data_IF_809191349190
#
_entry.id   IF_809191349190
#
_cell.length_a   1.000
_cell.length_b   1.000
_cell.length_c   1.000
_cell.angle_alpha   90.00
_cell.angle_beta   90.00
_cell.angle_gamma   90.00
#
_symmetry.space_group_name_H-M   'P 1'
#
loop_
_entity.id
_entity.type
_entity.pdbx_description
1 polymer ?
#
# COMPACT_ATOMS: atom_id res chain seq x y z
N UNK A 1 -42.51 11.37 61.60
CA UNK A 1 -41.90 12.40 61.48
C UNK A 1 -40.63 11.45 61.18
N UNK A 2 -39.29 12.15 60.55
CA UNK A 2 -38.36 11.87 59.73
C UNK A 2 -38.98 11.59 58.12
N UNK A 3 -38.91 11.81 57.43
CA UNK A 3 -38.92 11.72 55.66
C UNK A 3 -38.76 13.02 55.38
N UNK A 4 -37.40 13.68 55.76
CA UNK A 4 -36.74 14.83 54.44
C UNK A 4 -35.74 15.36 55.56
N UNK A 5 -34.52 15.28 54.42
CA UNK A 5 -33.18 15.45 54.70
C UNK A 5 -31.97 14.25 53.55
N UNK A 6 -32.17 13.98 52.72
CA UNK A 6 -31.18 13.26 51.81
C UNK A 6 -31.11 13.53 50.60
N UNK A 7 -31.65 14.93 50.34
CA UNK A 7 -31.37 15.08 48.64
C UNK A 7 -30.59 16.28 47.92
N UNK A 8 -29.43 16.49 48.70
CA UNK A 8 -28.66 17.67 48.33
C UNK A 8 -26.90 17.37 48.11
N UNK A 9 -26.53 15.92 48.62
CA UNK A 9 -25.93 15.59 48.62
C UNK A 9 -25.29 14.46 46.80
N UNK A 10 -25.98 14.12 46.76
CA UNK A 10 -26.01 13.07 45.67
C UNK A 10 -25.71 14.41 43.86
N UNK A 11 -26.04 15.34 43.98
CA UNK A 11 -25.51 16.52 43.03
C UNK A 11 -24.08 16.78 43.00
N UNK A 12 -23.85 17.09 44.24
CA UNK A 12 -22.29 18.05 44.16
C UNK A 12 -21.31 17.17 43.90
N UNK A 13 -21.49 14.94 44.04
CA UNK A 13 -20.80 14.00 43.56
C UNK A 13 -20.57 14.50 41.94
N UNK A 14 -22.02 14.65 41.26
CA UNK A 14 -21.76 14.49 39.96
C UNK A 14 -21.32 15.20 39.23
N UNK A 15 -21.22 16.88 40.00
CA UNK A 15 -20.11 17.48 39.19
C UNK A 15 -19.01 17.18 39.46
N UNK A 16 -18.69 17.22 40.59
CA UNK A 16 -16.88 16.60 41.19
C UNK A 16 -16.70 15.88 40.22
N UNK A 17 -17.39 14.89 39.85
CA UNK A 17 -16.88 14.16 39.11
C UNK A 17 -16.78 14.26 37.67
N UNK A 18 -17.79 14.89 37.32
CA UNK A 18 -17.63 15.68 35.86
C UNK A 18 -16.45 16.76 35.55
N UNK A 19 -16.32 17.66 36.65
CA UNK A 19 -15.16 18.39 36.86
C UNK A 19 -13.92 17.26 36.66
N UNK A 20 -13.76 16.89 37.75
CA UNK A 20 -12.30 15.60 38.04
C UNK A 20 -12.14 14.87 36.39
N UNK A 21 -13.55 14.41 35.25
CA UNK A 21 -13.07 13.53 34.22
C UNK A 21 -12.88 14.89 32.93
N UNK A 22 -13.51 16.19 33.05
CA UNK A 22 -12.85 16.86 32.24
C UNK A 22 -11.69 17.87 32.41
N UNK A 23 -11.34 17.53 33.74
CA UNK A 23 -9.86 17.88 34.12
C UNK A 23 -8.84 17.10 33.53
N UNK A 24 -8.86 15.61 33.84
CA UNK A 24 -8.17 14.11 33.24
C UNK A 24 -7.80 14.32 31.77
N UNK A 25 -8.95 14.76 31.29
CA UNK A 25 -8.68 15.42 30.09
C UNK A 25 -7.89 16.00 28.97
N UNK A 26 -7.70 17.22 30.23
CA UNK A 26 -6.74 18.19 29.84
C UNK A 26 -5.82 18.22 30.59
N UNK A 27 -5.11 17.34 31.52
CA UNK A 27 -4.07 17.09 31.96
C UNK A 27 -2.99 15.62 31.52
N UNK A 28 -3.83 14.73 30.52
CA UNK A 28 -3.31 14.03 29.94
C UNK A 28 -2.25 14.85 28.85
N UNK A 29 -1.21 14.54 28.78
CA UNK A 29 -0.96 15.24 27.16
C UNK A 29 -1.28 14.21 25.91
N UNK A 30 -1.90 14.60 25.01
CA UNK A 30 -2.09 13.44 23.80
C UNK A 30 -0.95 12.76 23.73
N UNK A 31 -0.48 11.45 23.90
CA UNK A 31 0.18 10.52 23.61
C UNK A 31 -0.10 10.59 22.09
N UNK A 32 1.01 11.30 21.44
CA UNK A 32 0.82 10.75 19.89
C UNK A 32 0.91 9.38 19.64
N UNK A 33 0.08 8.74 19.15
CA UNK A 33 0.25 7.34 19.33
C UNK A 33 1.42 6.94 18.16
N UNK A 34 1.97 7.46 17.42
CA UNK A 34 3.04 6.91 16.31
C UNK A 34 4.30 7.90 17.02
N UNK A 35 4.56 8.30 18.19
CA UNK A 35 5.78 8.67 19.08
C UNK A 35 6.14 9.47 18.32
N UNK A 36 5.58 10.78 17.12
CA UNK A 36 5.89 11.76 16.68
C UNK A 36 6.25 11.40 15.35
N UNK A 37 6.19 9.98 14.88
CA UNK A 37 5.91 9.78 13.13
C UNK A 37 4.97 10.05 12.57
N UNK A 38 4.90 10.91 11.54
CA UNK A 38 3.37 11.34 10.57
C UNK A 38 3.87 11.21 9.23
N UNK A 39 3.17 11.38 8.55
CA UNK A 39 3.10 11.54 6.97
C UNK A 39 3.65 12.96 6.76
N UNK A 40 4.52 13.28 6.17
CA UNK A 40 5.07 14.73 5.56
C UNK A 40 4.95 14.67 3.91
N UNK A 41 3.96 13.91 3.22
CA UNK A 41 3.98 13.97 1.70
C UNK A 41 2.29 13.66 1.80
N UNK A 42 1.44 13.68 0.79
CA UNK A 42 0.42 13.65 0.44
C UNK A 42 0.00 12.54 -0.57
N UNK A 43 -0.73 12.03 -1.14
CA UNK A 43 -1.61 11.61 -2.18
C UNK A 43 -1.49 12.38 -3.31
N UNK A 44 -0.52 12.07 -4.09
CA UNK A 44 -0.13 13.10 -5.99
C UNK A 44 -1.81 12.28 -6.47
N UNK A 45 -3.40 13.04 -6.06
CA UNK A 45 -4.58 12.74 -6.54
C UNK A 45 -4.42 13.08 -7.95
N UNK A 46 -4.84 12.27 -8.89
CA UNK A 46 -4.53 12.22 -10.53
C UNK A 46 -6.37 11.55 -11.38
N UNK A 47 -6.31 11.98 -12.20
CA UNK A 47 -7.29 10.69 -12.83
C UNK A 47 -7.20 9.71 -13.08
N UNK A 48 -7.82 8.92 -13.75
CA UNK A 48 -7.86 7.13 -14.07
C UNK A 48 -6.96 6.81 -15.65
N UNK A 49 -6.70 8.21 -16.02
CA UNK A 49 -5.83 7.62 -17.45
C UNK A 49 -4.97 9.27 -17.90
N UNK A 50 -3.89 8.51 -18.11
CA UNK A 50 -2.66 9.20 -18.23
C UNK A 50 -1.53 8.78 -17.26
N UNK A 51 -1.07 9.55 -16.98
CA UNK A 51 0.24 9.88 -16.03
C UNK A 51 -0.43 8.87 -14.29
N UNK A 52 0.14 8.39 -14.26
CA UNK A 52 0.22 7.42 -13.07
C UNK A 52 -0.13 8.13 -11.64
N UNK A 53 -0.83 8.43 -10.88
CA UNK A 53 -1.55 8.96 -9.85
C UNK A 53 -2.16 7.93 -8.79
N UNK A 54 -2.23 8.51 -7.51
CA UNK A 54 -3.24 8.18 -6.38
C UNK A 54 -4.72 8.40 -6.77
N UNK A 55 -5.18 6.94 -6.37
CA UNK A 55 -7.10 7.09 -7.06
C UNK A 55 -7.58 5.98 -6.30
N UNK A 56 -8.88 7.00 -6.12
CA UNK A 56 -10.03 5.68 -5.11
C UNK A 56 -11.08 5.76 -5.59
N UNK A 57 -11.46 4.82 -6.51
CA UNK A 57 -12.73 4.58 -7.33
C UNK A 57 -13.71 4.63 -6.58
N UNK A 58 -13.65 4.96 -5.64
CA UNK A 58 -14.80 4.56 -4.58
C UNK A 58 -15.11 4.02 -3.39
N UNK A 59 -14.05 3.53 -3.28
CA UNK A 59 -13.29 2.74 -1.85
C UNK A 59 -13.84 3.54 -0.79
N UNK A 60 -14.47 2.91 0.38
CA UNK A 60 -14.96 3.39 1.92
C UNK A 60 -14.50 2.61 3.10
N UNK A 61 -13.20 2.51 3.50
CA UNK A 61 -12.14 1.43 4.12
C UNK A 61 -13.68 0.85 5.92
N UNK A 62 -14.40 2.10 6.16
CA UNK A 62 -15.38 1.95 7.02
C UNK A 62 -16.06 0.94 6.89
N UNK A 63 -16.91 0.73 5.85
CA UNK A 63 -17.93 -0.55 5.55
C UNK A 63 -17.26 -2.07 5.45
N UNK A 64 -16.02 -2.48 5.24
CA UNK A 64 -15.46 -3.28 4.76
C UNK A 64 -15.13 -4.42 6.47
N UNK A 65 -15.58 -5.72 6.12
CA UNK A 65 -15.47 -6.27 7.42
C UNK A 65 -14.23 -7.49 7.21
N UNK A 66 -14.04 -7.91 5.95
CA UNK A 66 -12.55 -8.76 5.85
C UNK A 66 -12.05 -7.67 5.18
N UNK A 67 -10.72 -8.12 5.05
CA UNK A 67 -9.52 -7.59 4.20
C UNK A 67 -8.53 -9.41 3.59
N UNK A 68 -9.22 -9.27 2.75
CA UNK A 68 -8.22 -10.52 1.89
C UNK A 68 -6.88 -10.14 1.11
N UNK A 69 -5.36 -9.98 1.71
CA UNK A 69 -4.38 -9.47 1.61
C UNK A 69 -3.69 -10.51 0.84
N UNK A 70 -2.95 -10.22 -0.46
CA UNK A 70 -2.12 -11.17 -1.50
C UNK A 70 -0.81 -9.48 -1.82
N UNK A 71 0.35 -10.34 -1.67
CA UNK A 71 1.57 -9.87 -1.60
C UNK A 71 2.94 -10.56 -1.58
N UNK A 72 4.04 -9.61 -0.99
CA UNK A 72 5.50 -9.82 -1.33
C UNK A 72 5.51 -10.14 0.73
N UNK A 73 6.83 -9.36 0.98
CA UNK A 73 7.15 -9.55 2.40
C UNK A 73 6.68 -8.05 3.07
N UNK A 74 5.96 -7.40 2.77
CA UNK A 74 5.98 -5.87 2.61
C UNK A 74 4.19 -5.94 3.56
N UNK A 75 3.23 -7.31 3.01
CA UNK A 75 2.27 -7.60 3.62
C UNK A 75 2.45 -9.05 3.94
N UNK A 76 3.39 -9.67 4.24
CA UNK A 76 2.93 -11.09 4.74
C UNK A 76 3.29 -11.02 6.33
N UNK A 77 1.71 -11.23 7.10
CA UNK A 77 1.71 -10.96 8.27
C UNK A 77 2.34 -12.88 8.89
N UNK A 78 2.74 -13.42 8.61
CA UNK A 78 3.46 -14.41 8.87
C UNK A 78 2.62 -16.23 8.68
N UNK A 79 1.20 -15.55 7.71
CA UNK A 79 0.34 -16.88 7.80
C UNK A 79 -0.07 -16.93 6.12
N UNK A 80 0.19 -18.31 5.84
CA UNK A 80 -0.12 -17.91 3.88
C UNK A 80 -1.78 -18.79 3.57
N UNK A 81 -2.42 -18.92 4.15
CA UNK A 81 -3.88 -19.55 4.02
C UNK A 81 -5.38 -19.07 4.69
N UNK A 82 -5.14 -17.68 5.06
CA UNK A 82 -6.04 -16.84 5.74
C UNK A 82 -6.78 -17.17 6.70
N UNK A 83 -6.02 -17.94 7.72
CA UNK A 83 -6.09 -18.13 9.05
C UNK A 83 -5.95 -16.94 9.88
N UNK A 84 -6.37 -17.11 10.93
CA UNK A 84 -5.60 -16.40 11.77
C UNK A 84 -4.11 -15.97 12.44
N UNK A 85 -3.77 -14.64 12.09
CA UNK A 85 -2.00 -14.52 12.55
C UNK A 85 -2.02 -14.60 13.90
N UNK A 86 -0.92 -14.85 14.21
CA UNK A 86 -0.15 -14.83 15.32
C UNK A 86 0.65 -13.24 15.93
N UNK A 87 0.40 -13.27 17.09
CA UNK A 87 0.69 -11.94 17.30
C UNK A 87 2.16 -11.34 16.59
N UNK A 88 2.03 -9.80 16.21
CA UNK A 88 3.22 -9.13 16.26
C UNK A 88 3.75 -8.84 17.03
N UNK A 89 4.77 -9.80 17.39
CA UNK A 89 6.25 -9.72 18.67
C UNK A 89 7.22 -10.14 18.40
N UNK A 90 8.25 -9.39 18.56
CA UNK A 90 9.53 -9.94 18.01
C UNK A 90 9.93 -10.79 19.39
N UNK A 91 10.24 -12.40 18.94
CA UNK A 91 10.41 -13.28 20.16
C UNK A 91 12.26 -13.60 19.82
N UNK A 92 12.97 -13.11 20.41
CA UNK A 92 14.46 -13.34 20.09
C UNK A 92 14.79 -15.03 20.46
N UNK A 93 15.64 -15.61 18.99
CA UNK A 93 16.60 -14.83 18.50
C UNK A 93 16.13 -14.12 17.47
N UNK A 94 14.48 -14.94 16.74
CA UNK A 94 13.92 -14.12 15.98
C UNK A 94 13.94 -12.65 15.69
N UNK A 95 13.68 -12.15 14.17
CA UNK A 95 13.95 -10.83 14.40
C UNK A 95 12.64 -10.39 13.33
N UNK A 96 11.55 -11.55 13.07
CA UNK A 96 10.58 -11.22 12.75
C UNK A 96 9.05 -11.10 13.71
N UNK A 97 8.40 -10.20 13.86
CA UNK A 97 7.50 -10.03 14.08
C UNK A 97 6.62 -10.84 14.27
N UNK A 98 5.99 -11.67 14.83
CA UNK A 98 5.06 -13.08 14.93
C UNK A 98 4.67 -13.78 13.27
N UNK A 99 6.88 -13.60 12.84
CA UNK A 99 7.21 -13.92 11.25
C UNK A 99 6.95 -13.21 10.04
N UNK A 100 6.18 -11.80 10.87
CA UNK A 100 6.58 -10.20 9.52
C UNK A 100 7.72 -9.80 9.13
N UNK A 101 8.18 -9.55 8.25
CA UNK A 101 9.26 -8.91 7.73
C UNK A 101 9.46 -7.53 7.99
N UNK A 102 9.14 -7.33 9.93
CA UNK A 102 9.22 -5.83 10.03
C UNK A 102 9.19 -6.02 11.50
N UNK A 103 9.10 -5.37 12.62
CA UNK A 103 9.21 -5.08 14.06
C UNK A 103 8.05 -5.33 14.84
N UNK A 104 6.64 -5.40 14.33
CA UNK A 104 5.45 -5.11 14.56
C UNK A 104 4.05 -5.02 12.89
N UNK A 105 3.09 -5.44 13.67
CA UNK A 105 2.43 -5.63 12.48
C UNK A 105 2.59 -4.83 11.03
N UNK A 106 2.08 -5.62 9.84
CA UNK A 106 2.31 -4.90 8.52
C UNK A 106 1.05 -3.83 8.01
N UNK A 107 1.09 -2.93 7.49
CA UNK A 107 -0.34 -1.84 7.05
C UNK A 107 -1.20 -2.16 6.70
N UNK A 108 -1.51 -3.70 6.67
CA UNK A 108 -3.09 -4.47 6.33
C UNK A 108 -3.66 -4.62 7.61
N UNK A 109 -3.00 -4.88 8.39
CA UNK A 109 -3.39 -5.02 9.52
C UNK A 109 -3.60 -4.11 10.47
N UNK A 110 -3.10 -2.90 10.23
CA UNK A 110 -3.15 -1.54 11.20
C UNK A 110 -4.31 -1.28 9.98
N UNK A 111 -4.60 -1.27 8.64
CA UNK A 111 -5.98 -0.63 8.57
C UNK A 111 -7.38 -1.57 8.86
N UNK A 112 -6.69 -2.75 9.16
CA UNK A 112 -7.99 -3.79 9.69
C UNK A 112 -8.14 -3.19 11.24
N UNK A 113 -7.30 -3.49 11.94
CA UNK A 113 -7.39 -2.87 13.29
C UNK A 113 -8.65 -1.67 13.52
N UNK A 114 -8.45 -0.65 12.27
CA UNK A 114 -8.69 1.02 12.53
C UNK A 114 -10.15 0.90 12.43
N UNK A 115 -10.74 -0.05 11.31
CA UNK A 115 -12.28 -0.68 10.79
C UNK A 115 -12.93 -1.53 11.06
N UNK A 116 -11.66 -2.34 12.41
CA UNK A 116 -12.78 -3.26 13.24
C UNK A 116 -12.51 -4.59 12.15
N UNK A 117 -11.99 -4.83 10.94
CA UNK A 117 -11.71 -5.99 10.00
C UNK A 117 -11.16 -7.02 10.63
N UNK A 118 -11.30 -8.21 9.86
CA UNK A 118 -10.59 -9.24 10.22
C UNK A 118 -9.55 -9.46 8.84
N UNK A 119 -8.04 -9.68 9.09
CA UNK A 119 -7.46 -10.13 7.66
C UNK A 119 -7.37 -11.45 7.64
N UNK A 120 -7.68 -11.75 6.20
CA UNK A 120 -7.50 -12.95 5.76
C UNK A 120 -5.79 -12.96 4.63
N UNK A 121 -4.96 -13.45 5.63
CA UNK A 121 -3.51 -13.07 4.91
C UNK A 121 -2.76 -14.58 3.65
N UNK A 122 -2.81 -14.07 2.73
CA UNK A 122 -2.48 -15.21 1.76
C UNK A 122 -0.89 -14.93 1.25
N UNK A 123 -0.69 -13.36 1.48
CA UNK A 123 1.12 -12.87 1.43
C UNK A 123 1.98 -13.64 1.91
N UNK A 124 3.03 -13.59 0.63
CA UNK A 124 4.15 -14.52 1.01
C UNK A 124 5.71 -13.61 0.85
N UNK A 125 6.50 -13.60 1.84
CA UNK A 125 7.79 -13.09 1.68
C UNK A 125 8.42 -13.65 0.37
N UNK A 126 9.03 -12.66 -0.01
CA UNK A 126 9.67 -12.79 -1.76
C UNK A 126 8.75 -13.07 -2.77
N UNK A 127 7.79 -13.22 -2.50
CA UNK A 127 6.81 -13.53 -3.59
C UNK A 127 6.84 -12.38 -5.03
N UNK A 128 6.75 -12.92 -5.85
CA UNK A 128 6.32 -11.91 -7.53
C UNK A 128 5.17 -12.56 -7.88
N UNK A 129 4.95 -11.77 -8.86
CA UNK A 129 3.59 -11.26 -9.38
C UNK A 129 3.53 -13.04 -10.11
N UNK A 130 4.34 -13.30 -11.09
CA UNK A 130 4.44 -14.75 -11.72
C UNK A 130 6.55 -15.24 -11.85
N UNK A 131 5.96 -16.47 -11.24
CA UNK A 131 7.54 -17.22 -11.07
C UNK A 131 8.16 -17.82 -12.19
N UNK A 132 6.98 -17.85 -12.88
CA UNK A 132 7.61 -18.58 -14.18
C UNK A 132 8.34 -17.01 -14.92
N UNK A 133 8.01 -15.84 -14.67
CA UNK A 133 9.01 -14.70 -15.51
C UNK A 133 10.30 -15.05 -15.03
N UNK A 134 10.69 -15.35 -13.89
CA UNK A 134 11.59 -15.05 -13.24
C UNK A 134 12.55 -16.30 -12.69
N UNK A 135 13.28 -17.16 -13.68
CA UNK A 135 13.81 -18.65 -13.63
C UNK A 135 15.23 -18.11 -12.51
N UNK A 136 15.99 -17.45 -12.39
CA UNK A 136 16.57 -16.93 -11.41
C UNK A 136 16.05 -16.63 -10.00
N UNK A 137 15.11 -16.85 -9.41
CA UNK A 137 14.59 -16.84 -8.45
C UNK A 137 14.17 -17.81 -7.84
N UNK A 138 15.05 -18.06 -6.46
CA UNK A 138 15.11 -19.30 -5.92
C UNK A 138 13.78 -19.81 -4.34
N UNK A 139 12.44 -18.75 -4.89
CA UNK A 139 11.66 -18.73 -3.74
C UNK A 139 10.58 -19.24 -4.75
N UNK A 140 10.04 -20.51 -4.86
CA UNK A 140 8.86 -20.50 -5.70
C UNK A 140 7.16 -20.36 -5.45
N UNK A 141 7.27 -18.99 -5.02
CA UNK A 141 6.44 -18.17 -4.48
C UNK A 141 5.85 -17.16 -5.53
N UNK A 142 4.34 -16.78 -5.39
CA UNK A 142 4.08 -15.58 -6.33
C UNK A 142 2.65 -15.54 -6.06
N UNK A 143 2.12 -14.33 -6.52
CA UNK A 143 0.88 -14.22 -6.59
C UNK A 143 -0.51 -15.44 -7.19
N UNK A 144 0.09 -15.89 -8.72
CA UNK A 144 -0.79 -17.30 -8.92
C UNK A 144 -0.96 -18.06 -7.65
N UNK A 145 -0.02 -18.64 -7.35
CA UNK A 145 -0.32 -19.98 -5.79
C UNK A 145 -1.32 -19.21 -4.88
N UNK A 146 -0.77 -17.92 -4.69
CA UNK A 146 -1.39 -16.96 -3.18
C UNK A 146 -2.96 -17.12 -3.59
N UNK A 147 -3.24 -16.66 -5.40
CA UNK A 147 -4.79 -16.64 -5.55
C UNK A 147 -5.29 -18.15 -5.80
N UNK A 148 -4.62 -19.10 -6.16
CA UNK A 148 -5.02 -20.49 -6.34
C UNK A 148 -5.46 -20.94 -4.95
N UNK A 149 -4.41 -20.62 -3.96
CA UNK A 149 -4.94 -21.45 -2.62
C UNK A 149 -6.23 -20.56 -2.27
N UNK A 150 -6.47 -18.99 -1.95
CA UNK A 150 -7.57 -18.70 -1.76
C UNK A 150 -8.84 -19.16 -2.35
N UNK A 151 -8.58 -19.36 -3.62
CA UNK A 151 -9.62 -20.40 -4.62
C UNK A 151 -9.89 -21.23 -4.32
N UNK A 152 -9.11 -22.08 -3.65
CA UNK A 152 -9.09 -23.43 -3.40
C UNK A 152 -9.98 -23.68 -1.93
N UNK A 153 -10.30 -23.27 -1.69
CA UNK A 153 -10.48 -22.94 -0.24
C UNK A 153 -11.59 -22.54 -0.58
N UNK A 154 -12.32 -22.14 -1.38
CA UNK A 154 -14.04 -22.09 -1.43
C UNK A 154 -14.22 -21.17 -0.66
N UNK A 155 -14.09 -20.18 -0.10
CA UNK A 155 -14.50 -18.89 0.57
C UNK A 155 -15.89 -18.23 0.26
N UNK A 156 -16.75 -18.10 1.53
CA UNK A 156 -18.11 -17.54 1.21
C UNK A 156 -17.83 -16.32 1.36
N UNK A 157 -17.08 -15.30 0.82
CA UNK A 157 -17.05 -13.98 1.49
C UNK A 157 -18.03 -12.92 0.68
N UNK A 158 -18.51 -12.11 1.31
CA UNK A 158 -19.82 -10.97 1.04
C UNK A 158 -18.97 -9.84 0.09
N UNK A 159 -18.69 -9.66 -1.27
CA UNK A 159 -17.94 -8.95 -2.03
C UNK A 159 -18.63 -7.27 -2.06
N UNK A 160 -19.89 -6.76 -0.99
CA UNK A 160 -20.10 -5.65 -0.82
C UNK A 160 -18.93 -5.10 0.45
N UNK A 161 -18.48 -6.03 1.46
CA UNK A 161 -17.94 -5.44 2.75
C UNK A 161 -16.77 -6.26 2.74
N UNK A 162 -16.05 -7.05 1.52
CA UNK A 162 -14.74 -7.50 1.62
C UNK A 162 -14.01 -6.55 0.40
N UNK A 163 -12.56 -6.38 0.88
CA UNK A 163 -11.23 -5.62 0.57
C UNK A 163 -10.14 -6.44 0.13
N UNK A 164 -10.10 -6.42 -1.02
CA UNK A 164 -9.34 -7.45 -1.54
C UNK A 164 -7.97 -6.42 -1.54
N UNK A 165 -6.74 -6.26 -0.78
CA UNK A 165 -5.54 -5.52 -0.50
C UNK A 165 -4.25 -6.46 -1.82
N UNK A 166 -3.32 -5.69 -2.15
CA UNK A 166 -2.54 -6.47 -3.65
C UNK A 166 -1.41 -5.51 -3.34
N UNK A 167 -0.31 -5.72 -3.01
CA UNK A 167 1.18 -5.68 -3.13
C UNK A 167 1.78 -6.36 -3.67
N UNK A 168 2.35 -6.03 -5.06
CA UNK A 168 3.25 -6.75 -5.65
C UNK A 168 4.51 -5.64 -6.37
N UNK A 169 5.64 -6.29 -6.92
CA UNK A 169 6.23 -5.38 -8.22
C UNK A 169 8.04 -4.89 -7.31
N UNK A 170 8.00 -5.23 -6.20
CA UNK A 170 9.54 -5.31 -5.25
C UNK A 170 10.02 -5.91 -5.94
N UNK A 171 9.98 -7.09 -5.13
CA UNK A 171 10.35 -8.33 -5.97
C UNK A 171 10.75 -8.25 -7.75
N UNK A 172 9.63 -8.32 -8.12
CA UNK A 172 9.65 -8.13 -9.73
C UNK A 172 10.60 -7.32 -10.29
N UNK A 173 10.51 -6.19 -10.12
CA UNK A 173 11.78 -4.92 -10.29
C UNK A 173 13.15 -5.40 -9.18
N UNK A 174 13.13 -6.51 -8.43
CA UNK A 174 14.51 -6.84 -8.46
C UNK A 174 15.34 -7.99 -9.55
N UNK A 175 14.16 -8.89 -9.49
CA UNK A 175 14.36 -10.21 -10.19
C UNK A 175 14.85 -9.58 -11.59
N UNK A 176 14.21 -8.56 -12.19
CA UNK A 176 14.40 -7.78 -13.55
C UNK A 176 15.78 -7.51 -14.09
N UNK A 177 16.91 -7.21 -13.11
CA UNK A 177 18.43 -6.84 -13.42
C UNK A 177 19.02 -8.40 -12.97
N UNK A 178 18.39 -8.94 -12.94
CA UNK A 178 18.88 -10.57 -13.26
C UNK A 178 18.69 -11.42 -14.74
N UNK A 179 17.23 -11.18 -14.77
CA UNK A 179 16.62 -11.88 -15.72
C UNK A 179 15.56 -11.38 -17.02
N UNK A 180 16.08 -9.87 -17.21
CA UNK A 180 15.55 -8.95 -18.11
C UNK A 180 14.17 -8.60 -17.48
N UNK A 181 13.97 -7.67 -18.37
CA UNK A 181 12.54 -6.62 -18.31
C UNK A 181 11.39 -7.88 -18.67
N UNK A 182 11.02 -7.79 -17.43
CA UNK A 182 9.46 -8.75 -17.57
C UNK A 182 8.46 -8.64 -17.01
N UNK A 183 8.94 -6.56 -16.71
CA UNK A 183 7.86 -6.10 -15.77
C UNK A 183 6.06 -5.83 -16.46
N UNK A 184 6.46 -5.43 -17.75
CA UNK A 184 5.26 -5.52 -18.20
C UNK A 184 3.75 -6.42 -18.56
N UNK A 185 4.97 -7.96 -18.66
CA UNK A 185 4.21 -9.09 -18.42
C UNK A 185 3.67 -9.50 -16.88
N UNK A 186 4.43 -8.90 -16.09
CA UNK A 186 4.29 -9.52 -14.75
C UNK A 186 2.83 -8.38 -14.37
N UNK A 187 2.80 -7.16 -14.54
CA UNK A 187 2.19 -6.44 -14.56
C UNK A 187 0.11 -6.67 -15.10
N UNK A 188 0.44 -7.33 -16.40
CA UNK A 188 -0.67 -8.44 -16.72
C UNK A 188 -1.15 -9.43 -16.25
N UNK A 189 -0.23 -9.97 -15.54
CA UNK A 189 -0.47 -11.77 -14.79
C UNK A 189 -1.05 -11.12 -13.54
N UNK A 190 -0.76 -9.73 -13.14
CA UNK A 190 -1.56 -9.10 -11.63
C UNK A 190 -2.96 -8.59 -12.17
N UNK A 191 -3.18 -8.28 -13.41
CA UNK A 191 -4.23 -7.75 -14.02
C UNK A 191 -5.22 -8.84 -14.31
N UNK A 192 -4.23 -10.17 -14.63
CA UNK A 192 -5.34 -11.64 -15.01
C UNK A 192 -5.94 -11.98 -13.59
N UNK A 193 -4.91 -11.65 -12.63
CA UNK A 193 -5.31 -12.74 -10.91
C UNK A 193 -6.25 -11.69 -10.37
N UNK A 194 -6.20 -10.52 -10.64
CA UNK A 194 -7.78 -9.47 -10.14
C UNK A 194 -9.03 -9.92 -11.05
N UNK A 195 -8.78 -10.19 -12.16
CA UNK A 195 -10.46 -10.38 -13.34
C UNK A 195 -10.45 -12.00 -12.80
N UNK A 196 -9.51 -13.17 -12.21
CA UNK A 196 -10.20 -14.33 -11.55
C UNK A 196 -10.68 -13.98 -10.39
N UNK A 197 -10.22 -13.24 -9.48
CA UNK A 197 -10.68 -13.12 -8.51
C UNK A 197 -11.90 -12.03 -8.48
N UNK A 198 -12.30 -11.41 -9.49
CA UNK A 198 -13.82 -10.71 -9.69
C UNK A 198 -14.60 -11.48 -10.55
N UNK A 199 -14.39 -12.38 -11.23
CA UNK A 199 -15.51 -13.37 -11.51
C UNK A 199 -16.08 -14.47 -10.65
N UNK A 200 -16.83 -15.40 -11.12
CA UNK A 200 -17.45 -16.35 -9.93
C UNK A 200 -16.19 -17.29 -9.99
N UNK A 201 -16.43 -17.72 -8.94
CA UNK A 201 -17.59 -17.39 -7.56
C UNK A 201 -17.57 -16.38 -6.83
N UNK A 202 -16.00 -15.71 -7.00
CA UNK A 202 -15.38 -14.94 -5.68
C UNK A 202 -16.79 -13.56 -5.71
N UNK A 203 -16.63 -13.17 -7.31
CA UNK A 203 -17.21 -12.31 -7.47
C UNK A 203 -16.91 -10.78 -6.98
N UNK A 204 -15.58 -10.79 -6.71
CA UNK A 204 -14.49 -9.62 -5.75
C UNK A 204 -15.31 -8.24 -6.65
N UNK A 205 -15.64 -7.31 -6.08
CA UNK A 205 -15.67 -5.75 -6.20
C UNK A 205 -14.87 -4.74 -5.76
N UNK A 206 -13.94 -4.99 -4.81
CA UNK A 206 -13.07 -3.78 -3.88
C UNK A 206 -11.69 -4.03 -3.96
N UNK A 207 -11.11 -3.58 -4.31
CA UNK A 207 -9.62 -3.94 -4.72
C UNK A 207 -8.83 -2.60 -4.73
N UNK A 208 -8.09 -2.61 -3.84
CA UNK A 208 -6.97 -1.63 -2.89
C UNK A 208 -5.96 -2.33 -3.85
N UNK A 209 -5.09 -1.85 -4.29
CA UNK A 209 -3.36 -1.99 -4.89
C UNK A 209 -2.78 -0.98 -4.85
N UNK A 210 -1.63 -1.50 -3.72
CA UNK A 210 -0.09 -0.42 -3.51
C UNK A 210 0.95 -0.85 -4.60
N UNK A 211 1.87 -0.07 -4.37
CA UNK A 211 2.63 -0.27 -5.77
C UNK A 211 4.42 0.71 -5.23
N UNK A 212 4.95 0.22 -4.85
CA UNK A 212 6.25 0.60 -4.29
C UNK A 212 7.80 0.23 -5.24
N UNK A 213 7.19 -0.05 -6.34
CA UNK A 213 8.52 -0.70 -7.36
C UNK A 213 9.56 -0.16 -7.13
N UNK A 214 10.64 -0.34 -6.79
CA UNK A 214 11.94 0.34 -6.98
C UNK A 214 12.33 1.16 -5.64
N UNK A 215 11.34 0.65 -4.39
CA UNK A 215 11.04 1.69 -3.51
C UNK A 215 12.12 2.92 -3.46
N UNK A 216 11.66 4.29 -4.28
CA UNK A 216 11.77 5.66 -5.00
C UNK A 216 12.52 5.26 -5.59
N UNK A 217 13.19 4.34 -6.70
CA UNK A 217 13.85 4.03 -7.56
C UNK A 217 13.09 3.96 -8.65
N UNK A 218 13.46 5.45 -9.80
CA UNK A 218 12.76 5.31 -10.80
C UNK A 218 13.19 5.42 -12.31
N UNK A 219 13.01 4.41 -12.73
CA UNK A 219 13.09 3.72 -14.10
C UNK A 219 12.11 3.62 -14.98
N UNK A 220 12.69 3.74 -16.36
CA UNK A 220 11.89 3.36 -17.39
C UNK A 220 10.89 2.32 -17.38
N UNK A 221 11.48 1.02 -16.91
CA UNK A 221 10.53 -0.31 -16.53
C UNK A 221 9.92 -0.59 -15.49
N UNK A 222 10.21 0.34 -14.31
CA UNK A 222 9.20 0.05 -13.19
C UNK A 222 8.03 1.19 -13.71
N UNK A 223 7.82 2.26 -14.38
CA UNK A 223 7.07 3.17 -14.40
C UNK A 223 5.93 2.42 -15.78
N UNK A 224 6.86 1.56 -16.30
CA UNK A 224 5.73 0.69 -17.44
C UNK A 224 4.51 0.05 -16.55
N UNK A 225 5.41 -0.64 -15.05
CA UNK A 225 4.63 -1.75 -14.51
C UNK A 225 3.07 -0.75 -14.01
N UNK A 226 3.49 0.49 -13.72
CA UNK A 226 2.30 1.18 -13.32
C UNK A 226 1.01 1.55 -14.55
N UNK A 227 1.32 1.08 -15.51
CA UNK A 227 0.15 1.89 -16.51
C UNK A 227 -1.20 0.59 -16.46
N UNK A 228 -2.48 1.40 -16.88
CA UNK A 228 -3.70 0.86 -17.06
C UNK A 228 -4.20 0.04 -16.01
N UNK A 229 -4.60 0.08 -15.12
CA UNK A 229 -5.08 -0.79 -13.78
C UNK A 229 -6.98 -0.50 -14.68
N UNK A 230 -7.64 -1.64 -14.22
CA UNK A 230 -9.13 -1.76 -14.77
C UNK A 230 -9.90 -1.33 -14.11
N UNK A 231 -11.09 -0.38 -14.37
CA UNK A 231 -12.39 0.51 -13.59
C UNK A 231 -12.86 -0.28 -12.87
N UNK A 232 -12.77 0.18 -11.37
CA UNK A 232 -13.49 -0.05 -10.45
C UNK A 232 -12.22 -0.29 -9.13
N UNK A 233 -11.14 0.19 -9.16
CA UNK A 233 -10.23 -0.15 -8.02
C UNK A 233 -9.69 1.66 -7.00
N UNK A 234 -8.84 1.19 -6.03
CA UNK A 234 -8.31 2.23 -5.67
C UNK A 234 -6.95 1.92 -5.81
N UNK A 235 -5.78 3.30 -6.73
CA UNK A 235 -4.19 2.60 -6.35
C UNK A 235 -3.68 3.61 -5.54
N UNK A 236 -2.78 3.16 -4.83
CA UNK A 236 -2.00 3.70 -3.82
C UNK A 236 -0.63 3.64 -3.74
N UNK A 237 0.20 4.49 -4.64
CA UNK A 237 1.60 4.59 -5.10
C UNK A 237 2.59 5.28 -3.69
N UNK A 238 2.92 3.92 -3.09
CA UNK A 238 3.93 4.10 -1.97
C UNK A 238 5.25 4.58 -2.31
N UNK A 239 5.46 4.62 -3.22
CA UNK A 239 6.85 5.46 -3.79
C UNK A 239 6.85 6.57 -3.74
N UNK A 240 6.11 7.49 -3.14
CA UNK A 240 5.68 8.95 -2.97
C UNK A 240 6.16 9.13 -1.42
N UNK A 241 6.03 8.08 -0.51
CA UNK A 241 6.80 7.74 0.88
C UNK A 241 8.03 7.47 0.81
N UNK A 242 8.96 6.45 0.35
CA UNK A 242 9.87 6.97 -0.12
C UNK A 242 11.07 7.93 -0.72
N UNK A 243 10.08 8.41 -2.14
CA UNK A 243 10.87 9.57 -1.93
C UNK A 243 10.82 11.38 -1.12
N UNK A 244 9.67 10.85 -0.45
CA UNK A 244 10.02 12.14 0.72
C UNK A 244 10.77 11.78 1.79
N UNK A 245 10.49 10.14 1.79
CA UNK A 245 11.97 9.90 3.29
C UNK A 245 13.29 9.64 2.85
N UNK A 246 13.45 9.73 1.61
CA UNK A 246 14.96 8.88 1.04
C UNK A 246 15.14 10.51 0.41
N UNK A 247 14.37 11.37 0.18
CA UNK A 247 15.07 12.52 -0.75
C UNK A 247 14.91 13.65 0.21
N UNK A 248 15.46 14.71 -0.55
CA UNK A 248 16.04 16.30 0.15
C UNK A 248 14.94 16.89 0.89
N UNK A 249 13.59 17.01 0.17
CA UNK A 249 12.06 17.65 0.37
C UNK A 249 11.47 16.86 0.57
N UNK A 250 10.56 16.27 1.68
CA UNK A 250 10.64 17.40 2.33
C UNK A 250 11.56 16.16 3.65
N UNK A 251 12.10 15.15 3.10
CA UNK A 251 13.42 14.16 4.35
C UNK A 251 12.66 13.52 5.19
N UNK A 252 13.52 12.51 5.84
CA UNK A 252 13.28 11.28 6.65
C UNK A 252 12.63 12.22 7.78
N UNK A 253 13.14 13.17 8.49
CA UNK A 253 13.13 14.18 9.87
C UNK A 253 11.39 14.94 9.55
N UNK A 254 11.23 15.13 8.39
CA UNK A 254 10.48 15.82 8.36
C UNK A 254 8.59 14.58 8.47
N UNK A 255 9.30 13.80 8.37
CA UNK A 255 7.80 12.47 8.99
C UNK A 255 8.57 11.81 10.20
N UNK A 256 9.75 12.53 11.36
CA UNK A 256 9.99 12.28 12.96
C UNK A 256 11.02 11.36 12.58
N UNK A 257 11.13 10.37 11.27
CA UNK A 257 12.51 9.45 11.92
C UNK A 257 13.98 10.52 12.22
N UNK A 258 14.27 9.42 12.87
CA UNK A 258 15.72 10.23 13.39
C UNK A 258 16.92 9.80 12.65
N UNK A 259 16.81 8.47 11.74
CA UNK A 259 17.61 7.78 10.68
C UNK A 259 16.65 6.94 9.94
N UNK A 260 17.22 7.12 8.29
CA UNK A 260 16.30 6.29 7.41
C UNK A 260 17.16 4.88 7.10
N UNK A 261 17.94 4.41 7.57
CA UNK A 261 18.49 3.12 7.47
C UNK A 261 17.89 2.37 8.53
N UNK A 262 18.67 1.36 8.68
CA UNK A 262 18.11 -0.39 9.15
C UNK A 262 18.02 0.07 10.68
N UNK A 263 17.96 -0.15 11.25
CA UNK A 263 17.96 -0.54 12.79
C UNK A 263 18.34 -1.79 13.00
N UNK A 264 18.47 -3.05 12.89
CA UNK A 264 18.93 -4.38 12.41
C UNK A 264 19.80 -4.32 11.68
N UNK A 265 21.41 -4.03 12.03
CA UNK A 265 22.64 -4.41 11.30
C UNK A 265 23.45 -5.77 12.25
N UNK A 266 23.99 -6.44 11.37
CA UNK A 266 24.81 -7.78 11.89
C UNK A 266 24.20 -8.12 13.33
N UNK A 267 23.24 -8.20 13.53
CA UNK A 267 22.75 -8.95 14.56
C UNK A 267 22.72 -7.46 15.80
N UNK A 268 23.33 -6.87 15.57
CA UNK A 268 22.52 -5.96 16.25
C UNK A 268 21.50 -4.92 16.57
N UNK A 269 20.52 -4.65 17.64
CA UNK A 269 19.60 -3.77 17.51
C UNK A 269 19.64 -2.33 17.98
N UNK A 270 19.14 -1.82 16.61
CA UNK A 270 19.65 -0.13 17.62
C UNK A 270 18.62 0.53 18.71
N UNK A 271 19.19 1.92 19.48
CA UNK A 271 18.68 2.01 20.94
C UNK A 271 17.02 2.59 20.55
N UNK A 272 16.43 2.60 19.75
CA UNK A 272 15.41 3.63 18.92
C UNK A 272 14.63 3.01 17.90
N UNK A 273 14.23 1.74 17.65
CA UNK A 273 13.54 1.10 16.62
C UNK A 273 12.34 1.88 15.85
N UNK A 274 11.94 2.80 16.62
CA UNK A 274 10.19 3.30 16.85
C UNK A 274 10.68 4.21 15.49
N UNK A 275 11.96 4.83 15.52
CA UNK A 275 12.24 6.29 14.88
C UNK A 275 13.06 6.25 13.92
N UNK A 276 13.52 4.59 13.30
CA UNK A 276 13.94 4.24 12.37
C UNK A 276 13.10 3.85 11.13
N UNK A 277 13.91 4.05 9.79
CA UNK A 277 12.76 3.96 8.29
C UNK A 277 12.77 2.49 8.38
N UNK A 278 13.88 1.86 8.35
CA UNK A 278 13.83 0.31 7.90
C UNK A 278 14.69 -0.40 9.19
N UNK A 279 13.71 -1.71 9.02
CA UNK A 279 14.00 -2.02 10.51
C UNK A 279 14.94 -3.33 10.01
N UNK A 280 15.15 -3.85 9.07
CA UNK A 280 16.67 -4.19 8.54
C UNK A 280 16.56 -3.80 7.01
N UNK A 281 17.64 -4.37 5.95
CA UNK A 281 18.11 -3.83 4.94
C UNK A 281 16.66 -4.19 4.06
N UNK A 282 16.35 -2.96 3.24
CA UNK A 282 15.26 -2.62 2.61
C UNK A 282 13.68 -3.08 3.42
N UNK A 283 13.65 -3.44 4.17
CA UNK A 283 12.57 -3.80 4.75
C UNK A 283 11.83 -2.30 5.96
N UNK A 284 10.66 -1.63 6.04
CA UNK A 284 10.66 -0.95 6.73
C UNK A 284 10.26 -1.27 8.36
N UNK A 285 10.71 -0.44 9.54
CA UNK A 285 9.91 -0.84 10.47
C UNK A 285 8.25 -0.60 10.51
N UNK A 286 7.99 -0.94 11.88
CA UNK A 286 6.28 -0.85 12.16
C UNK A 286 5.61 0.46 11.76
N UNK A 287 6.67 1.64 11.97
CA UNK A 287 6.08 2.80 12.15
C UNK A 287 6.02 3.57 10.64
N UNK A 288 6.78 3.03 10.07
CA UNK A 288 6.47 3.57 8.43
C UNK A 288 5.46 3.31 7.80
N UNK A 289 5.25 1.52 8.21
CA UNK A 289 3.80 0.93 7.80
C UNK A 289 2.71 1.76 8.13
N UNK A 290 2.63 1.86 9.53
CA UNK A 290 1.61 2.79 9.98
C UNK A 290 1.42 3.85 9.04
N UNK A 291 2.34 4.89 8.48
CA UNK A 291 2.26 6.03 7.95
C UNK A 291 2.02 5.56 6.31
N UNK A 292 1.97 3.98 5.79
CA UNK A 292 1.07 3.43 4.95
C UNK A 292 -0.19 3.46 5.15
N UNK A 293 -0.92 3.25 6.01
CA UNK A 293 -1.59 2.69 6.79
C UNK A 293 -2.28 4.02 6.56
N UNK A 294 -2.09 5.39 7.17
CA UNK A 294 -2.22 6.93 7.06
C UNK A 294 -2.00 7.34 5.87
N UNK A 295 -1.62 6.88 5.05
CA UNK A 295 -1.55 7.22 3.09
C UNK A 295 -2.14 6.52 2.23
N UNK A 296 -3.09 5.52 2.60
CA UNK A 296 -4.33 4.92 2.10
C UNK A 296 -5.21 5.61 2.57
N UNK A 297 -5.11 5.80 3.90
CA UNK A 297 -6.47 6.59 4.64
C UNK A 297 -6.95 8.24 4.08
N UNK A 298 -5.73 8.86 3.88
CA UNK A 298 -5.73 10.39 3.62
C UNK A 298 -5.78 10.22 2.14
N UNK A 299 -5.00 9.00 1.07
CA UNK A 299 -5.67 8.84 -0.08
C UNK A 299 -7.23 8.85 -0.49
N UNK A 300 -7.56 7.75 0.18
CA UNK A 300 -8.83 7.12 0.13
C UNK A 300 -10.14 8.36 0.67
N UNK A 301 -9.97 8.84 1.58
CA UNK A 301 -10.64 9.85 1.73
C UNK A 301 -10.72 11.35 1.32
N UNK A 302 -9.44 11.57 0.75
CA UNK A 302 -9.34 12.95 -0.18
C UNK A 302 -10.14 12.95 -1.27
N UNK A 303 -9.85 11.80 -2.06
CA UNK A 303 -10.33 11.06 -3.14
C UNK A 303 -11.89 10.84 -2.74
N UNK A 304 -12.18 10.13 -1.63
CA UNK A 304 -13.68 10.08 -1.68
C UNK A 304 -14.40 11.95 -1.56
N UNK A 305 -14.01 12.32 -1.15
CA UNK A 305 -14.27 13.83 -1.27
C UNK A 305 -14.05 14.46 -2.28
N UNK A 306 -13.66 14.63 -3.27
CA UNK A 306 -13.06 14.91 -4.56
C UNK A 306 -14.62 14.38 -5.58
N UNK A 307 -14.94 12.90 -5.39
CA UNK A 307 -16.06 12.59 -6.18
C UNK A 307 -17.32 12.57 -5.61
N UNK A 308 -17.76 12.94 -4.68
CA UNK A 308 -18.11 14.09 -3.75
C UNK A 308 -18.68 15.11 -4.12
N UNK A 309 -17.58 15.95 -4.12
CA UNK A 309 -17.85 17.29 -4.73
C UNK A 309 -17.93 17.58 -6.32
N UNK A 310 -17.19 16.31 -7.38
CA UNK A 310 -17.47 16.09 -8.93
C UNK A 310 -19.32 15.93 -8.48
N UNK A 311 -19.56 15.26 -8.45
CA UNK A 311 -21.11 14.66 -8.03
C UNK A 311 -22.18 15.97 -7.71
N UNK A 312 -21.52 16.66 -7.04
CA UNK A 312 -22.59 18.00 -6.72
C UNK A 312 -22.06 18.88 -7.91
N UNK A 313 -21.34 19.10 -8.07
CA UNK A 313 -20.96 20.00 -9.21
C UNK A 313 -21.74 19.27 -10.41
N UNK A 314 -21.96 18.67 -10.94
CA UNK A 314 -22.68 17.60 -11.76
C UNK A 314 -23.91 17.57 -11.96
N UNK A 315 -24.61 17.56 -10.40
CA UNK A 315 -25.98 18.16 -10.25
C UNK A 315 -26.48 19.45 -10.02
N UNK A 316 -25.90 20.28 -10.27
CA UNK A 316 -25.91 21.82 -10.19
C UNK A 316 -25.81 22.45 -11.46
N UNK A 317 -25.71 21.56 -12.86
CA UNK A 317 -25.36 22.27 -14.16
C UNK A 317 -26.03 21.51 -15.02
N UNK A 318 -27.32 21.00 -14.69
CA UNK A 318 -28.42 20.34 -15.42
C UNK A 318 -29.45 22.12 -15.96
N UNK A 319 -29.09 22.58 -16.86
CA UNK A 319 -30.05 23.45 -17.73
C UNK A 319 -31.34 23.44 -17.77
N UNK A 320 -32.19 24.09 -17.21
CA UNK A 320 -33.53 23.79 -17.70
C UNK A 320 -33.76 23.91 -18.70
N UNK A 321 -33.84 23.00 -20.10
CA UNK A 321 -34.34 23.33 -21.16
C UNK A 321 -35.55 23.02 -20.88
N UNK A 322 -36.00 24.87 -21.18
CA UNK A 322 -37.21 24.62 -21.96
C UNK A 322 -37.72 24.49 -23.17
N UNK A 323 -38.91 23.71 -23.26
CA UNK A 323 -39.38 22.83 -24.28
C UNK A 323 -39.45 24.15 -25.60
N UNK A 324 -38.90 24.13 -26.53
CA UNK A 324 -39.46 24.57 -27.77
C UNK A 324 -39.04 23.72 -28.74
N UNK A 325 -40.36 23.14 -29.04
CA UNK A 325 -41.03 22.74 -30.44
C UNK A 325 -39.73 22.79 -31.47
N UNK A 326 -39.87 21.83 -32.21
CA UNK A 326 -39.31 21.17 -33.89
C UNK A 326 -39.76 21.93 -34.40
N UNK A 327 -38.78 22.64 -35.75
CA UNK A 327 -39.34 23.18 -37.28
C UNK A 327 -37.87 22.34 -38.17
N UNK A 328 -38.24 21.34 -38.32
CA UNK A 328 -37.60 20.72 -39.92
C UNK A 328 -37.33 21.78 -41.36
N UNK A 329 -36.29 22.33 -41.25
CA UNK A 329 -36.04 22.48 -42.71
C UNK A 329 -34.77 22.08 -43.41
N UNK A 330 -34.56 21.48 -44.46
CA UNK A 330 -33.71 20.97 -45.16
C UNK A 330 -33.08 21.75 -45.86
N UNK A 331 -31.30 21.69 -46.25
CA UNK A 331 -30.41 22.58 -47.11
C UNK A 331 -29.20 21.72 -47.51
N UNK A 332 -28.91 21.20 -48.60
CA UNK A 332 -28.35 20.81 -49.07
C UNK A 332 -27.05 21.68 -49.57
N UNK A 333 -25.22 21.24 -49.65
CA UNK A 333 -24.75 22.02 -50.17
C UNK A 333 -22.70 22.21 -50.18
N UNK A 334 -22.05 21.55 -50.29
CA UNK A 334 -20.90 21.58 -51.76
C UNK A 334 -19.44 21.86 -50.49
N UNK A 335 -18.91 20.96 -50.36
CA UNK A 335 -17.37 21.25 -50.65
C UNK A 335 -16.51 22.50 -50.67
N UNK A 336 -15.81 22.80 -49.99
CA UNK A 336 -14.16 23.41 -50.40
C UNK A 336 -12.95 23.16 -49.01
N UNK A 337 -11.68 22.97 -50.12
CA UNK A 337 -10.21 22.40 -49.59
C UNK A 337 -9.76 23.56 -48.95
N UNK A 338 -8.76 23.03 -48.14
CA UNK A 338 -7.38 23.85 -47.58
C UNK A 338 -6.43 22.93 -46.41
N UNK A 339 -5.69 22.37 -47.54
CA UNK A 339 -4.12 22.43 -47.53
C UNK A 339 -3.56 23.50 -46.56
N UNK A 340 -2.66 22.93 -45.51
CA UNK A 340 -1.60 23.20 -44.63
C UNK A 340 -1.03 22.48 -44.28
N UNK A 341 0.66 23.01 -45.15
CA UNK A 341 1.56 22.05 -43.81
C UNK A 341 2.48 23.31 -43.64
N UNK A 342 3.56 22.94 -42.61
CA UNK A 342 4.37 22.99 -43.11
C UNK A 342 5.14 22.33 -41.34
N UNK A 343 6.57 22.01 -41.88
CA UNK A 343 8.10 20.95 -41.37
C UNK A 343 8.30 21.39 -39.83
N UNK A 344 8.71 20.32 -39.41
CA UNK A 344 9.33 20.69 -37.68
C UNK A 344 10.50 19.70 -38.24
N UNK A 345 11.79 19.90 -38.59
CA UNK A 345 12.90 18.94 -38.17
C UNK A 345 14.00 19.48 -36.59
N UNK A 346 14.76 18.32 -36.14
CA UNK A 346 15.66 18.31 -34.87
C UNK A 346 14.65 18.50 -33.63
N UNK A 347 15.39 17.66 -32.75
CA UNK A 347 16.58 17.56 -32.50
C UNK A 347 17.21 16.31 -31.51
N UNK A 348 17.77 14.87 -31.90
CA UNK A 348 18.31 13.94 -31.19
C UNK A 348 19.91 14.27 -30.79
N UNK A 349 20.60 14.75 -29.63
CA UNK A 349 21.48 14.56 -29.12
C UNK A 349 21.91 15.22 -27.98
N UNK A 350 21.08 14.63 -27.16
CA UNK A 350 21.57 14.30 -25.62
C UNK A 350 21.30 13.62 -24.38
N UNK A 351 21.05 12.41 -25.50
CA UNK A 351 21.03 11.16 -23.91
C UNK A 351 22.44 10.39 -23.50
N UNK A 352 23.43 10.62 -23.80
CA UNK A 352 24.40 9.45 -23.86
C UNK A 352 25.42 9.90 -22.52
N UNK A 353 24.84 10.88 -21.94
CA UNK A 353 26.07 11.33 -20.43
C UNK A 353 25.59 10.87 -19.60
N UNK A 354 24.07 10.54 -19.05
CA UNK A 354 23.84 10.23 -17.99
C UNK A 354 23.48 8.88 -17.67
N UNK A 355 24.20 7.91 -17.89
CA UNK A 355 23.96 6.64 -17.98
C UNK A 355 25.02 5.44 -17.27
N UNK A 356 25.87 6.40 -17.55
CA UNK A 356 27.34 5.50 -16.41
C UNK A 356 27.82 5.46 -15.14
N UNK A 357 26.97 7.03 -14.84
CA UNK A 357 27.33 6.96 -13.46
C UNK A 357 26.58 6.25 -12.46
N UNK A 358 25.42 6.01 -12.64
CA UNK A 358 24.18 5.19 -11.99
C UNK A 358 24.50 4.08 -11.91
N UNK A 359 24.61 2.97 -12.97
CA UNK A 359 25.48 1.47 -12.47
C UNK A 359 26.08 0.78 -11.82
N UNK A 360 27.37 1.85 -11.60
CA UNK A 360 28.01 1.32 -10.46
C UNK A 360 27.94 1.63 -8.83
N UNK A 361 26.82 2.20 -8.61
CA UNK A 361 26.23 2.51 -7.33
C UNK A 361 25.58 1.46 -7.10
N UNK A 362 24.33 0.74 -8.22
CA UNK A 362 23.80 0.03 -8.66
C UNK A 362 24.10 -1.60 -7.96
N UNK A 363 25.62 -1.78 -8.55
CA UNK A 363 26.16 -3.07 -8.69
C UNK A 363 26.81 -3.34 -7.18
N UNK A 364 26.82 -2.29 -5.97
CA UNK A 364 27.23 -2.01 -4.39
C UNK A 364 25.83 -3.12 -3.73
N UNK A 365 24.62 -2.39 -4.07
CA UNK A 365 23.87 -2.78 -3.52
C UNK A 365 23.54 -4.41 -3.87
N UNK A 366 23.48 -4.92 -4.89
CA UNK A 366 23.25 -6.10 -6.12
C UNK A 366 23.74 -7.31 -4.96
N UNK A 367 25.07 -6.95 -4.65
CA UNK A 367 26.07 -8.14 -4.15
C UNK A 367 25.15 -8.13 -2.30
N UNK A 368 25.06 -7.58 -2.03
CA UNK A 368 24.22 -6.93 -0.39
C UNK A 368 23.12 -7.82 -0.30
N UNK A 369 22.12 -7.66 -1.44
CA UNK A 369 20.91 -8.38 -1.95
C UNK A 369 20.71 -9.71 -1.97
N UNK A 370 22.06 -10.13 -2.33
CA UNK A 370 22.14 -11.86 -2.66
C UNK A 370 22.42 -12.70 -1.33
N UNK A 371 23.54 -11.75 -0.92
CA UNK A 371 23.49 -12.22 0.83
C UNK A 371 22.76 -12.16 1.74
N UNK A 372 21.88 -11.19 1.92
CA UNK A 372 20.49 -11.26 2.48
C UNK A 372 19.56 -12.53 2.65
N UNK A 373 19.30 -12.60 1.39
CA UNK A 373 18.33 -13.92 0.65
C UNK A 373 18.86 -15.24 1.68
N UNK A 374 20.06 -14.83 1.08
CA UNK A 374 21.16 -16.21 1.86
C UNK A 374 21.06 -15.77 3.73
N UNK A 375 21.14 -15.09 4.09
CA UNK A 375 20.76 -15.38 5.49
C UNK A 375 19.72 -15.39 5.74
N UNK A 376 18.09 -14.61 5.82
CA UNK A 376 17.16 -14.99 5.65
C UNK A 376 16.75 -16.80 5.41
N UNK A 377 17.36 -17.31 4.46
CA UNK A 377 17.18 -18.72 3.98
C UNK A 377 18.14 -19.44 5.06
N UNK A 378 18.93 -19.20 5.41
CA UNK A 378 19.95 -19.60 6.30
C UNK A 378 19.40 -19.82 7.91
N UNK A 379 18.41 -18.57 8.46
CA UNK A 379 17.92 -18.54 9.62
C UNK A 379 16.60 -19.45 9.36
N UNK A 380 15.87 -19.24 8.39
CA UNK A 380 14.98 -20.50 8.48
C UNK A 380 15.01 -21.80 8.27
N UNK A 381 16.11 -22.11 7.64
CA UNK A 381 16.39 -23.56 7.67
C UNK A 381 17.22 -24.01 9.34
N UNK A 382 17.64 -22.86 10.12
CA UNK A 382 18.43 -23.45 11.55
C UNK A 382 17.16 -23.16 12.14
N UNK A 383 16.08 -22.03 12.34
CA UNK A 383 14.46 -22.45 12.93
C UNK A 383 13.98 -24.10 12.74
N UNK A 384 14.00 -24.14 11.50
CA UNK A 384 13.25 -25.78 11.25
C UNK A 384 14.17 -26.87 11.64
N UNK A 385 15.45 -26.78 11.69
CA UNK A 385 16.28 -28.22 12.36
C UNK A 385 16.24 -27.97 13.78
N UNK A 386 15.98 -26.68 14.47
CA UNK A 386 15.74 -26.65 15.69
C UNK A 386 14.81 -27.14 16.45
N UNK A 387 13.49 -26.67 15.15
CA UNK A 387 12.32 -27.19 15.75
C UNK A 387 12.31 -28.82 16.18
N UNK A 388 12.70 -29.40 15.10
CA UNK A 388 13.00 -31.17 14.84
C UNK A 388 13.95 -31.44 16.06
N UNK A 389 14.94 -31.05 16.40
CA UNK A 389 15.99 -31.34 17.59
C UNK A 389 14.76 -31.39 19.04
N UNK A 390 13.83 -30.51 19.26
CA UNK A 390 13.02 -29.93 19.90
C UNK A 390 12.10 -30.82 20.17
N UNK A 391 11.81 -31.98 19.25
CA UNK A 391 10.77 -33.14 18.96
C UNK A 391 11.68 -34.42 19.37
#
# INVERSE_FOLDING_TARGET
MYSVLLFPFSALYGVLGLLFRVLLTFLVPSIDPNDGIHLAVSPRCGPLSGTVSDFNAGLNLPQFKTIVAFGDSFTDGGRHDGGPLEPAVITPPDILAGGRSTNGPVWVEDIASDIGARVMDYAWSSAVTNISLWPSNPYPRDFIMQTTTFLSQSNNLDPETTLYAIFFGINDWGDSFVDGNHLPEAAQDMLGQIALLASPPTNARNFLITDAYGRGTHNSWGEAWLQDPPLNLALVIFGTIWDGVLGSDPSYKAFGYTNPGACFIDGNMCDDPEHYFYWFDGHPSNRPIGSWQDYVEDGTDTLSRMILANLHQQHYQVPRVIDKRLNYTTASGASRTSRWHPSLQSTEQNDRKYHDSGEQQLRRGHVLFHELGYALARHERLSRLNAVAAR
#
